data_IF_479011978061
#
_entry.id   IF_479011978061
#
_cell.length_a   1.000
_cell.length_b   1.000
_cell.length_c   1.000
_cell.angle_alpha   90.00
_cell.angle_beta   90.00
_cell.angle_gamma   90.00
#
_symmetry.space_group_name_H-M   'P 1'
#
loop_
_entity.id
_entity.type
_entity.pdbx_description
1 polymer ?
#
# COMPACT_ATOMS: atom_id res chain seq x y z
N UNK A 1 -13.52 1.57 -4.01
CA UNK A 1 -12.18 1.05 -4.18
C UNK A 1 -13.26 0.56 -5.86
N UNK A 2 -12.47 0.74 -7.05
CA UNK A 2 -13.22 0.27 -7.91
C UNK A 2 -11.87 -0.69 -8.41
N UNK A 3 -13.23 -1.15 -9.52
CA UNK A 3 -12.62 -2.92 -9.62
C UNK A 3 -12.77 -2.88 -11.66
N UNK A 4 -11.39 -2.68 -12.34
CA UNK A 4 -11.96 -2.67 -13.81
C UNK A 4 -11.08 -4.52 -14.40
N UNK A 5 -11.68 -4.92 -15.29
CA UNK A 5 -11.32 -5.55 -16.12
C UNK A 5 -9.97 -5.36 -17.29
N UNK A 6 -9.86 -5.77 -18.29
CA UNK A 6 -8.88 -5.78 -19.16
C UNK A 6 -9.36 -4.92 -20.30
N UNK A 7 -10.73 -4.65 -20.96
CA UNK A 7 -11.30 -3.73 -21.37
C UNK A 7 -11.56 -2.33 -20.56
N UNK A 8 -11.53 -2.43 -19.30
CA UNK A 8 -11.73 -1.54 -18.62
C UNK A 8 -13.05 -0.89 -18.19
N UNK A 9 -14.15 -2.09 -18.31
CA UNK A 9 -15.56 -1.97 -17.89
C UNK A 9 -15.71 -2.82 -16.47
N UNK A 10 -16.06 -1.82 -15.72
CA UNK A 10 -16.12 -1.61 -14.13
C UNK A 10 -16.66 -3.06 -13.66
N UNK A 11 -16.42 -4.02 -12.42
CA UNK A 11 -16.68 -4.86 -12.17
C UNK A 11 -17.43 -4.38 -10.95
N UNK A 12 -18.49 -4.47 -10.75
CA UNK A 12 -19.28 -3.98 -9.60
C UNK A 12 -18.80 -4.66 -8.33
N UNK A 13 -18.63 -4.64 -7.26
CA UNK A 13 -17.91 -4.68 -6.25
C UNK A 13 -19.22 -4.38 -5.01
N UNK A 14 -19.78 -5.75 -4.82
CA UNK A 14 -21.36 -5.55 -3.69
C UNK A 14 -20.68 -5.09 -2.66
N UNK A 15 -19.65 -5.26 -1.94
CA UNK A 15 -19.37 -4.86 -0.50
C UNK A 15 -17.91 -5.28 -0.68
N UNK A 16 -17.36 -4.24 0.35
CA UNK A 16 -16.17 -5.05 1.12
C UNK A 16 -15.81 -4.87 2.27
N UNK A 17 -15.15 -5.71 3.16
CA UNK A 17 -14.96 -6.25 4.54
C UNK A 17 -13.56 -6.25 5.00
N UNK A 18 -13.03 -5.94 6.16
CA UNK A 18 -11.68 -6.32 6.97
C UNK A 18 -11.44 -7.20 7.73
N UNK A 19 -11.26 -8.34 7.26
CA UNK A 19 -10.90 -9.73 8.71
C UNK A 19 -9.34 -9.21 9.53
N UNK A 20 -9.47 -8.83 10.16
CA UNK A 20 -8.69 -8.37 11.54
C UNK A 20 -7.80 -9.55 11.92
N UNK A 21 -8.06 -10.86 11.86
CA UNK A 21 -7.31 -12.08 12.20
C UNK A 21 -6.35 -12.38 11.14
N UNK A 22 -6.94 -12.56 10.10
CA UNK A 22 -6.11 -12.68 8.63
C UNK A 22 -5.30 -11.55 8.11
N UNK A 23 -5.80 -10.36 8.36
CA UNK A 23 -5.20 -8.63 7.88
C UNK A 23 -5.34 -8.79 6.70
N UNK A 24 -6.64 -8.89 6.19
CA UNK A 24 -7.30 -8.91 4.72
C UNK A 24 -8.47 -7.93 4.55
N UNK A 25 -8.22 -7.64 3.24
CA UNK A 25 -9.12 -6.48 3.12
C UNK A 25 -9.71 -6.98 1.67
N UNK A 26 -11.15 -7.64 2.31
CA UNK A 26 -11.82 -8.86 1.13
C UNK A 26 -12.64 -7.92 0.32
N UNK A 27 -12.87 -8.14 -0.81
CA UNK A 27 -14.00 -7.39 -2.00
C UNK A 27 -15.07 -8.85 -2.31
N UNK A 28 -16.25 -8.16 -2.14
CA UNK A 28 -17.08 -9.01 -2.72
C UNK A 28 -17.80 -8.84 -3.85
N UNK A 29 -17.05 -9.45 -4.77
CA UNK A 29 -18.09 -8.81 -6.27
C UNK A 29 -18.95 -9.19 -6.85
N UNK A 30 -19.57 -8.56 -7.77
CA UNK A 30 -21.64 -8.89 -7.65
C UNK A 30 -21.90 -9.93 -8.29
N UNK A 31 -20.52 -10.45 -8.41
CA UNK A 31 -20.32 -11.84 -10.01
C UNK A 31 -19.39 -12.60 -9.59
N UNK A 32 -19.10 -14.05 -10.00
CA UNK A 32 -18.51 -14.28 -9.88
C UNK A 32 -17.15 -14.07 -10.77
N UNK A 33 -16.04 -13.84 -10.59
CA UNK A 33 -15.25 -13.49 -11.56
C UNK A 33 -14.41 -14.43 -12.75
N UNK A 34 -14.53 -14.13 -14.30
CA UNK A 34 -13.88 -15.12 -14.83
C UNK A 34 -12.71 -14.71 -15.37
N UNK A 35 -11.59 -16.30 -15.33
CA UNK A 35 -10.16 -15.52 -16.10
C UNK A 35 -10.08 -15.16 -16.96
N UNK A 36 -9.25 -14.25 -15.79
CA UNK A 36 -9.03 -12.99 -16.62
C UNK A 36 -7.90 -11.79 -15.97
N UNK A 37 -7.38 -10.58 -16.68
CA UNK A 37 -6.69 -9.42 -15.44
C UNK A 37 -7.56 -8.52 -15.43
N UNK A 38 -7.52 -7.85 -14.16
CA UNK A 38 -8.21 -7.06 -13.32
C UNK A 38 -7.40 -6.19 -12.93
N UNK A 39 -8.33 -4.80 -12.83
CA UNK A 39 -7.25 -3.30 -12.38
C UNK A 39 -7.75 -3.06 -10.92
N UNK A 40 -7.62 -3.34 -10.15
CA UNK A 40 -8.01 -2.66 -8.71
C UNK A 40 -7.41 -1.10 -7.92
N UNK A 41 -8.19 -0.61 -8.11
CA UNK A 41 -8.08 0.55 -7.59
C UNK A 41 -8.81 0.77 -5.98
N UNK A 42 -7.63 1.22 -5.13
CA UNK A 42 -7.84 1.14 -3.68
C UNK A 42 -7.25 2.84 -3.24
N UNK A 43 -7.78 3.69 -2.82
CA UNK A 43 -7.70 4.67 -2.12
C UNK A 43 -7.86 4.53 -0.77
N UNK A 44 -6.53 4.70 -0.06
CA UNK A 44 -6.54 4.11 1.63
C UNK A 44 -6.15 5.52 2.35
N UNK A 45 -5.77 5.82 3.55
CA UNK A 45 -5.01 6.83 4.48
C UNK A 45 -3.90 6.12 5.75
N UNK A 46 -3.11 5.76 5.26
CA UNK A 46 -1.81 5.08 6.24
C UNK A 46 -1.42 6.05 7.69
N UNK A 47 -1.40 5.32 8.56
CA UNK A 47 -0.77 6.35 9.75
C UNK A 47 0.90 5.80 9.56
N UNK A 48 1.39 7.05 9.52
CA UNK A 48 3.62 7.11 9.85
C UNK A 48 3.37 6.59 11.25
N UNK A 49 4.15 5.67 11.38
CA UNK A 49 3.93 5.39 13.10
C UNK A 49 5.45 5.26 13.71
N UNK A 50 5.20 5.34 15.02
CA UNK A 50 6.55 5.42 15.75
C UNK A 50 7.20 3.94 16.03
N UNK A 51 7.47 3.17 15.04
CA UNK A 51 7.46 1.76 15.27
C UNK A 51 8.40 1.47 14.25
N UNK A 52 9.09 0.75 13.87
CA UNK A 52 10.24 1.21 13.08
C UNK A 52 9.61 -0.10 11.97
N UNK A 53 8.68 -0.35 11.66
CA UNK A 53 7.97 -1.24 10.37
C UNK A 53 6.91 -0.59 9.65
N UNK A 54 6.72 -1.23 8.73
CA UNK A 54 5.84 -0.40 7.78
C UNK A 54 6.45 0.48 7.30
N UNK A 55 5.68 1.34 6.70
CA UNK A 55 5.76 3.04 6.68
C UNK A 55 6.03 3.34 8.06
N UNK A 56 7.21 4.53 8.70
CA UNK A 56 7.30 4.71 9.41
C UNK A 56 7.97 6.21 9.50
N UNK A 57 7.86 7.27 10.55
CA UNK A 57 8.80 8.62 10.57
C UNK A 57 9.61 7.97 11.82
N UNK A 58 10.74 8.60 11.34
CA UNK A 58 12.12 8.32 12.06
C UNK A 58 12.92 9.77 12.14
N UNK A 59 13.57 10.04 13.66
CA UNK A 59 14.12 11.49 13.56
C UNK A 59 15.45 11.60 13.78
N UNK A 60 16.32 12.29 13.18
CA UNK A 60 18.05 12.31 13.90
C UNK A 60 18.35 13.79 14.43
N UNK A 61 19.21 14.25 14.83
CA UNK A 61 19.40 15.85 15.28
C UNK A 61 20.75 15.97 14.78
N UNK A 62 20.60 17.23 13.46
CA UNK A 62 21.59 17.68 12.92
C UNK A 62 21.53 19.06 13.24
N UNK A 63 22.88 19.79 13.35
CA UNK A 63 22.79 21.35 13.88
C UNK A 63 22.05 21.57 15.32
N UNK A 64 22.10 20.77 16.19
CA UNK A 64 21.10 20.83 17.49
C UNK A 64 19.82 20.92 17.17
N UNK A 65 19.41 20.69 15.79
CA UNK A 65 17.49 20.51 15.36
C UNK A 65 17.47 19.45 15.23
N UNK A 66 16.28 19.15 15.78
CA UNK A 66 15.66 17.66 15.20
C UNK A 66 14.97 17.77 13.94
N UNK A 67 15.56 16.67 13.24
CA UNK A 67 14.74 16.66 11.36
C UNK A 67 14.48 14.96 11.56
N UNK A 68 13.13 14.86 10.80
CA UNK A 68 12.12 14.31 10.57
C UNK A 68 12.23 13.80 9.32
N UNK A 69 12.24 12.00 9.03
CA UNK A 69 12.37 11.82 7.69
C UNK A 69 11.10 10.08 7.60
N UNK A 70 10.67 9.94 6.93
CA UNK A 70 9.84 8.84 6.78
C UNK A 70 10.64 8.15 5.63
N UNK A 71 10.66 6.57 6.28
CA UNK A 71 11.17 5.14 5.96
C UNK A 71 10.00 4.02 5.89
N UNK A 72 10.74 2.64 5.14
CA UNK A 72 10.31 2.18 4.90
C UNK A 72 10.69 0.41 5.92
N UNK A 73 10.13 -0.35 6.20
CA UNK A 73 10.72 -1.45 6.72
C UNK A 73 9.56 -2.91 6.87
N UNK A 74 9.42 -3.25 5.40
CA UNK A 74 8.67 -4.18 5.26
C UNK A 74 8.35 -5.84 6.06
N UNK A 75 10.04 -6.32 5.95
CA UNK A 75 10.29 -7.43 6.35
C UNK A 75 9.98 -7.90 7.75
N UNK A 76 9.04 -8.39 7.67
CA UNK A 76 8.58 -9.93 6.53
C UNK A 76 7.43 -9.89 6.36
N UNK A 77 6.88 -8.80 6.42
CA UNK A 77 5.15 -9.18 6.92
C UNK A 77 4.46 -7.57 6.67
N UNK A 78 5.58 -6.95 6.94
CA UNK A 78 4.96 -5.01 7.04
C UNK A 78 4.49 -3.86 5.72
N UNK A 79 4.76 -4.92 4.60
CA UNK A 79 4.26 -4.31 3.47
C UNK A 79 2.40 -3.83 3.87
N UNK A 80 1.67 -4.91 4.13
CA UNK A 80 0.82 -4.55 4.25
C UNK A 80 0.22 -3.47 4.86
N UNK A 81 0.93 -3.14 5.90
CA UNK A 81 0.86 -1.98 6.62
C UNK A 81 0.78 -0.75 5.60
N UNK A 82 1.61 -0.40 5.06
CA UNK A 82 2.33 0.80 4.21
C UNK A 82 0.92 0.99 3.05
N UNK A 83 0.29 -0.18 2.20
CA UNK A 83 -0.57 0.10 1.35
C UNK A 83 -1.38 -1.52 1.56
N UNK A 84 -2.26 -1.74 1.09
CA UNK A 84 -3.36 -3.26 0.48
C UNK A 84 -2.23 -3.67 -0.57
N UNK A 85 -1.93 -4.67 0.06
CA UNK A 85 -1.08 -5.66 -1.27
C UNK A 85 -1.21 -7.16 -0.89
N UNK A 86 -0.26 -8.01 -1.99
CA UNK A 86 -0.62 -9.32 -1.99
C UNK A 86 0.74 -9.94 -1.19
N UNK A 87 1.06 -9.59 0.04
CA UNK A 87 1.76 -9.51 1.07
C UNK A 87 2.72 -11.03 0.97
N UNK A 88 2.64 -11.82 0.13
CA UNK A 88 3.93 -13.07 0.20
C UNK A 88 4.31 -13.37 -0.67
N UNK A 89 6.16 -13.49 -0.14
CA UNK A 89 7.64 -13.42 -1.29
C UNK A 89 7.46 -14.00 -2.74
N UNK A 90 6.25 -14.77 -2.73
CA UNK A 90 5.72 -15.55 -3.69
C UNK A 90 5.35 -14.78 -5.00
N UNK A 91 4.86 -13.73 -4.54
CA UNK A 91 3.57 -13.26 -5.32
C UNK A 91 4.68 -11.87 -5.87
N UNK A 92 5.27 -12.03 -6.65
CA UNK A 92 6.23 -11.11 -7.14
C UNK A 92 5.38 -10.19 -8.45
N UNK A 93 5.41 -8.60 -8.08
CA UNK A 93 5.01 -7.96 -9.25
C UNK A 93 6.03 -7.04 -9.33
N UNK A 94 5.42 -5.36 -10.83
CA UNK A 94 6.66 -5.03 -10.82
C UNK A 94 5.67 -3.72 -9.74
N UNK A 95 6.72 -2.61 -10.27
CA UNK A 95 6.09 -1.46 -8.79
C UNK A 95 6.61 -0.11 -9.55
N UNK A 96 5.86 0.50 -9.95
CA UNK A 96 5.51 2.16 -10.23
C UNK A 96 5.20 2.82 -8.98
N UNK A 97 6.60 3.63 -8.50
CA UNK A 97 6.29 4.27 -7.46
C UNK A 97 6.01 5.70 -7.82
N UNK A 98 5.24 6.86 -7.11
CA UNK A 98 5.48 8.03 -6.78
C UNK A 98 4.75 8.71 -5.53
N UNK A 99 6.15 9.44 -5.15
CA UNK A 99 5.42 9.91 -3.74
C UNK A 99 5.92 11.79 -4.05
N UNK A 100 4.50 12.19 -3.66
CA UNK A 100 4.14 13.26 -2.93
C UNK A 100 4.77 13.52 -1.63
N UNK A 101 5.82 15.36 -1.69
CA UNK A 101 6.82 15.18 -0.35
C UNK A 101 6.35 16.78 -0.51
N UNK A 102 6.95 17.93 0.38
CA UNK A 102 7.59 18.90 0.52
C UNK A 102 8.60 18.92 -0.46
N UNK A 103 8.89 20.57 -1.11
CA UNK A 103 10.17 20.91 -1.77
C UNK A 103 11.56 20.66 -1.14
N UNK A 104 11.38 20.62 0.07
CA UNK A 104 12.57 20.75 0.87
C UNK A 104 12.70 19.19 0.88
N UNK A 105 12.23 18.18 0.82
CA UNK A 105 12.76 17.29 1.23
C UNK A 105 13.06 16.21 -0.20
N UNK A 106 13.92 15.22 -0.48
CA UNK A 106 14.11 14.37 -1.02
C UNK A 106 13.43 12.54 -0.64
N UNK A 107 13.14 12.07 -2.03
CA UNK A 107 12.33 10.87 -1.58
C UNK A 107 13.22 9.79 -2.46
N UNK A 108 13.51 8.80 -1.92
CA UNK A 108 14.65 7.49 -3.03
C UNK A 108 13.28 6.14 -2.69
N UNK A 109 13.43 5.50 -3.67
CA UNK A 109 12.83 4.44 -3.88
C UNK A 109 13.65 3.54 -5.21
N UNK A 110 12.94 2.46 -4.82
CA UNK A 110 13.51 1.57 -5.81
C UNK A 110 12.81 1.37 -7.14
N UNK A 111 13.33 1.44 -8.34
CA UNK A 111 12.72 1.58 -9.79
C UNK A 111 12.60 0.45 -10.47
#
# INVERSE_FOLDING_TARGET
ITVTDDREDEVEVASHSVDLERQFLVLHTGRWLEPGQYKVYIQYIGNLNNVLQGFYRSSYKADNVTRWLAASQFQSTDARRAFPCMDEPALKARFTISIGRPTSMMAISNM
#
